data_IF_113871890475
#
_entry.id   IF_113871890475
#
_cell.length_a   1.000
_cell.length_b   1.000
_cell.length_c   1.000
_cell.angle_alpha   90.00
_cell.angle_beta   90.00
_cell.angle_gamma   90.00
#
_symmetry.space_group_name_H-M   'P 1'
#
loop_
_entity.id
_entity.type
_entity.pdbx_description
1 polymer ?
#
# COMPACT_ATOMS: atom_id res chain seq x y z
N UNK A 1 8.16 4.90 9.96
CA UNK A 1 7.50 4.02 9.60
C UNK A 1 7.93 4.36 8.38
N UNK A 2 8.10 3.20 7.48
CA UNK A 2 8.23 3.27 5.87
C UNK A 2 7.48 2.27 5.26
N UNK A 3 7.29 3.24 4.13
CA UNK A 3 6.34 2.39 2.67
C UNK A 3 6.52 2.30 2.02
N UNK A 4 7.10 1.00 1.06
CA UNK A 4 8.03 0.95 0.37
C UNK A 4 7.70 0.99 -0.92
N UNK A 5 8.02 1.63 -2.14
CA UNK A 5 7.58 1.17 -3.29
C UNK A 5 6.55 -0.22 -3.32
N UNK A 6 5.51 -0.44 -4.27
CA UNK A 6 4.92 -1.76 -4.83
C UNK A 6 6.26 -1.97 -5.62
N UNK A 7 5.80 -3.12 -5.20
CA UNK A 7 6.97 -4.64 -5.76
C UNK A 7 6.26 -5.55 -6.50
N UNK A 8 6.17 -5.90 -7.56
CA UNK A 8 5.94 -7.18 -8.03
C UNK A 8 6.70 -8.47 -7.42
N UNK A 9 5.87 -9.18 -6.78
CA UNK A 9 6.38 -10.40 -6.08
C UNK A 9 6.89 -11.50 -6.66
N UNK A 10 8.13 -12.18 -6.59
CA UNK A 10 8.04 -13.07 -7.75
C UNK A 10 7.84 -14.67 -7.75
N UNK A 11 7.00 -14.78 -6.50
CA UNK A 11 6.55 -16.15 -6.32
C UNK A 11 4.83 -16.24 -6.37
N UNK A 12 4.35 -14.80 -6.35
CA UNK A 12 3.23 -14.65 -6.79
C UNK A 12 2.41 -14.13 -7.98
N UNK A 13 3.62 -13.28 -8.55
CA UNK A 13 3.33 -12.47 -9.78
C UNK A 13 2.47 -11.21 -9.10
N UNK A 14 2.10 -10.74 -7.82
CA UNK A 14 1.30 -10.03 -7.92
C UNK A 14 1.77 -9.03 -7.46
N UNK A 15 1.42 -7.36 -7.36
CA UNK A 15 1.95 -6.51 -7.00
C UNK A 15 1.82 -6.64 -5.16
N UNK A 16 2.82 -5.96 -4.73
CA UNK A 16 2.80 -6.05 -3.22
C UNK A 16 3.67 -4.74 -2.57
N UNK A 17 2.82 -4.48 -1.49
CA UNK A 17 3.30 -3.49 -0.71
C UNK A 17 4.08 -4.09 0.55
N UNK A 18 5.21 -3.35 0.76
CA UNK A 18 5.92 -3.43 2.26
C UNK A 18 5.75 -1.88 3.24
N UNK A 19 5.05 -2.56 4.25
CA UNK A 19 5.17 -1.07 5.16
C UNK A 19 5.80 -1.57 6.16
N UNK A 20 7.21 -1.20 6.64
CA UNK A 20 7.96 -1.55 8.17
C UNK A 20 7.51 -0.29 9.37
N UNK A 21 7.66 -0.91 10.32
CA UNK A 21 7.22 0.17 11.62
C UNK A 21 8.17 -0.54 12.44
N UNK A 22 9.66 0.51 12.86
CA UNK A 22 10.30 0.63 13.78
C UNK A 22 9.76 0.39 15.24
N UNK A 23 10.64 -0.84 16.07
CA UNK A 23 9.90 -1.26 17.57
C UNK A 23 10.76 -0.25 18.31
N UNK A 24 10.20 0.75 18.92
CA UNK A 24 11.73 1.75 19.63
C UNK A 24 11.53 0.90 21.45
N UNK A 25 12.50 0.61 21.84
CA UNK A 25 12.76 0.48 23.84
C UNK A 25 12.44 1.54 24.28
N UNK A 26 11.25 1.66 25.16
CA UNK A 26 10.24 2.18 26.35
C UNK A 26 11.81 3.29 26.68
N UNK A 27 12.47 2.83 27.49
CA UNK A 27 13.43 3.51 28.09
C UNK A 27 14.38 4.34 27.83
N UNK A 28 15.04 3.84 26.63
CA UNK A 28 16.24 4.37 25.88
C UNK A 28 15.80 5.16 24.71
N UNK A 29 14.66 4.99 24.36
CA UNK A 29 13.53 5.58 22.65
C UNK A 29 14.70 5.06 21.35
N UNK A 30 15.63 4.12 21.82
CA UNK A 30 16.22 3.21 20.44
C UNK A 30 15.84 2.51 20.13
N UNK A 31 15.76 2.24 18.36
CA UNK A 31 15.10 1.49 17.82
C UNK A 31 15.84 -0.09 17.66
N UNK A 32 14.80 -0.70 18.28
CA UNK A 32 15.40 -2.21 18.60
C UNK A 32 15.15 -3.22 17.85
N UNK A 33 13.89 -3.24 16.68
CA UNK A 33 13.59 -3.83 16.12
C UNK A 33 13.07 -3.12 14.53
N UNK A 34 12.55 -3.95 13.99
CA UNK A 34 11.57 -3.65 12.68
C UNK A 34 10.47 -4.65 12.57
N UNK A 35 9.18 -4.25 12.93
CA UNK A 35 8.30 -5.03 11.90
C UNK A 35 7.94 -4.90 10.79
N UNK A 36 8.14 -6.15 9.72
CA UNK A 36 8.08 -6.15 8.12
C UNK A 36 6.21 -6.48 8.18
N UNK A 37 5.77 -5.74 7.43
CA UNK A 37 4.40 -6.41 6.75
C UNK A 37 4.55 -6.19 5.61
N UNK A 38 3.80 -7.06 4.86
CA UNK A 38 3.74 -7.37 3.24
C UNK A 38 2.31 -7.51 3.33
N UNK A 39 1.51 -6.22 2.45
CA UNK A 39 0.09 -6.31 1.90
C UNK A 39 0.42 -6.71 0.40
N UNK A 40 -0.95 -7.64 -0.38
CA UNK A 40 -1.24 -7.68 -1.75
C UNK A 40 -2.21 -6.52 -1.86
N UNK A 41 -1.71 -6.07 -3.01
CA UNK A 41 -2.30 -4.86 -3.89
C UNK A 41 -3.79 -5.18 -4.17
N UNK A 42 -3.97 -6.35 -4.57
CA UNK A 42 -5.13 -7.07 -4.83
C UNK A 42 -5.89 -7.11 -3.96
N UNK A 43 -5.82 -7.31 -2.54
CA UNK A 43 -6.45 -7.08 -1.52
C UNK A 43 -6.95 -5.53 -1.33
N UNK A 44 -6.01 -5.21 -1.36
CA UNK A 44 -6.30 -3.48 -1.26
C UNK A 44 -7.36 -3.08 -1.71
N UNK A 45 -7.29 -3.11 -2.86
CA UNK A 45 -7.96 -3.40 -4.26
C UNK A 45 -9.59 -3.94 -4.13
N UNK A 46 -9.85 -4.77 -3.50
CA UNK A 46 -11.35 -5.01 -3.06
C UNK A 46 -11.86 -4.38 -1.86
N UNK A 47 -10.96 -3.62 -1.09
CA UNK A 47 -11.15 -2.73 -0.02
C UNK A 47 -12.34 -1.73 -0.56
N UNK A 48 -10.81 -1.51 -1.57
CA UNK A 48 -11.65 0.11 -2.78
C UNK A 48 -12.96 0.23 -3.36
N UNK A 49 -13.28 -1.42 -3.43
CA UNK A 49 -13.83 -1.35 -4.75
C UNK A 49 -15.52 -1.72 -3.64
N UNK A 50 -14.90 -1.57 -2.38
CA UNK A 50 -16.15 -2.28 -1.47
C UNK A 50 -16.30 -0.78 -1.16
N UNK A 51 -15.88 0.45 -0.93
CA UNK A 51 -15.55 1.45 -0.49
C UNK A 51 -16.35 2.95 -1.31
N UNK A 52 -16.29 2.04 -2.71
CA UNK A 52 -17.00 2.79 -4.06
C UNK A 52 -18.11 1.95 -4.09
N UNK A 53 -18.51 1.58 -4.07
CA UNK A 53 -20.06 0.76 -4.15
C UNK A 53 -20.78 2.08 -3.01
N UNK A 54 -20.41 1.96 -1.97
CA UNK A 54 -21.16 3.60 -0.36
C UNK A 54 -20.99 4.00 -1.03
N UNK A 55 -20.20 4.82 -1.85
CA UNK A 55 -20.11 6.06 -2.78
C UNK A 55 -20.87 6.25 -3.79
N UNK A 56 -21.31 5.21 -4.36
CA UNK A 56 -21.86 5.41 -5.87
C UNK A 56 -21.12 5.54 -7.26
N UNK A 57 -21.67 4.94 -7.99
CA UNK A 57 -20.91 4.62 -9.27
C UNK A 57 -19.90 5.52 -9.87
N UNK A 58 -20.43 6.96 -9.44
CA UNK A 58 -19.72 7.94 -10.06
C UNK A 58 -18.56 8.62 -9.27
N UNK A 59 -18.15 7.95 -7.97
CA UNK A 59 -17.07 8.03 -7.27
C UNK A 59 -15.96 7.29 -7.60
N UNK A 60 -14.68 8.01 -8.00
CA UNK A 60 -13.18 7.77 -8.33
C UNK A 60 -12.79 7.47 -6.79
N UNK A 61 -11.87 6.12 -6.55
CA UNK A 61 -11.15 5.66 -5.62
C UNK A 61 -9.69 5.82 -6.57
N UNK A 62 -8.56 6.58 -5.64
CA UNK A 62 -7.27 6.25 -6.04
C UNK A 62 -6.53 5.90 -5.11
N UNK A 63 -5.44 4.96 -4.91
CA UNK A 63 -4.46 4.32 -4.27
C UNK A 63 -3.40 5.71 -4.23
N UNK A 64 -2.95 6.33 -3.64
CA UNK A 64 -1.09 7.34 -3.59
C UNK A 64 -0.73 6.69 -2.65
N UNK A 65 0.91 6.27 -3.18
CA UNK A 65 1.57 5.47 -2.00
C UNK A 65 2.94 6.66 -3.21
N UNK A 66 3.76 7.03 -1.40
CA UNK A 66 5.10 7.90 -1.38
C UNK A 66 6.08 6.65 -2.50
N UNK A 67 6.64 8.00 -3.53
CA UNK A 67 6.69 9.38 -3.25
C UNK A 67 5.72 10.25 -4.26
N UNK A 68 4.72 9.36 -5.37
CA UNK A 68 4.04 10.29 -5.99
C UNK A 68 3.62 8.80 -7.21
N UNK A 69 3.45 8.15 -6.67
CA UNK A 69 2.32 6.92 -7.19
C UNK A 69 1.32 6.90 -7.18
N UNK A 70 0.48 6.58 -8.59
CA UNK A 70 -1.08 6.30 -8.28
C UNK A 70 -1.46 5.32 -8.73
N UNK A 71 -2.39 4.45 -8.27
CA UNK A 71 -3.17 3.04 -8.37
C UNK A 71 -4.29 3.20 -8.61
N UNK A 72 -4.83 3.03 -10.10
CA UNK A 72 -6.07 3.04 -10.18
C UNK A 72 -7.00 1.78 -9.54
N UNK A 73 -8.34 1.73 -9.48
CA UNK A 73 -8.69 0.84 -8.55
C UNK A 73 -8.63 -0.58 -9.81
N UNK A 74 -8.63 -0.28 -11.03
CA UNK A 74 -8.20 -1.65 -11.90
C UNK A 74 -6.84 -2.21 -11.99
N UNK A 75 -6.12 -1.66 -11.26
CA UNK A 75 -4.95 -2.29 -11.04
C UNK A 75 -3.70 -1.21 -12.01
N UNK A 76 -3.96 -0.51 -12.97
CA UNK A 76 -3.15 0.23 -13.89
C UNK A 76 -2.49 1.43 -12.89
N UNK A 77 -1.46 1.47 -13.45
CA UNK A 77 -0.63 2.42 -12.64
C UNK A 77 -0.61 3.89 -13.77
N UNK A 78 -0.64 5.02 -13.02
CA UNK A 78 -1.08 6.19 -13.78
C UNK A 78 0.50 6.76 -13.88
N UNK A 79 1.36 7.10 -14.65
CA UNK A 79 2.28 8.17 -14.41
C UNK A 79 1.45 9.46 -14.60
N UNK A 80 2.07 10.16 -14.03
CA UNK A 80 1.79 11.72 -14.01
C UNK A 80 2.52 12.58 -15.14
N UNK A 81 2.89 12.86 -16.17
CA UNK A 81 3.50 13.53 -17.13
C UNK A 81 3.71 15.12 -16.34
#
# INVERSE_FOLDING_TARGET
>A
NYIGPPEVDQETDLFQLTIAVPIFDEDSGEAVGIIRSIYSLRELSDILFAAQQEFGESTRVDLFLPPNQIIDIAGTEVEET
#
